data_IF_628592484445
#
_entry.id   IF_628592484445
#
_cell.length_a   1.000
_cell.length_b   1.000
_cell.length_c   1.000
_cell.angle_alpha   90.00
_cell.angle_beta   90.00
_cell.angle_gamma   90.00
#
_symmetry.space_group_name_H-M   'P 1'
#
loop_
_entity.id
_entity.type
_entity.pdbx_description
1 polymer ?
#
# COMPACT_ATOMS: atom_id res chain seq x y z
N UNK A 1 11.37 -13.67 -12.61
CA UNK A 1 10.71 -14.27 -13.74
C UNK A 1 10.93 -13.29 -15.18
N UNK A 2 10.31 -14.04 -15.93
CA UNK A 2 11.12 -13.81 -17.02
C UNK A 2 9.68 -13.65 -17.87
N UNK A 3 9.16 -11.98 -18.86
CA UNK A 3 8.07 -12.03 -19.43
C UNK A 3 8.06 -12.40 -21.07
N UNK A 4 7.30 -13.35 -21.07
CA UNK A 4 7.12 -13.82 -23.31
C UNK A 4 7.00 -12.64 -23.94
N UNK A 5 7.74 -12.51 -25.00
CA UNK A 5 7.88 -11.43 -25.80
C UNK A 5 6.50 -10.88 -26.38
N UNK A 6 5.32 -11.57 -25.83
CA UNK A 6 4.07 -11.34 -26.89
C UNK A 6 3.48 -10.68 -25.86
N UNK A 7 3.76 -10.25 -24.82
CA UNK A 7 3.31 -9.69 -23.27
C UNK A 7 3.86 -7.92 -23.63
N UNK A 8 5.18 -8.22 -24.31
CA UNK A 8 5.35 -6.93 -24.62
C UNK A 8 4.80 -5.74 -25.39
N UNK A 9 4.00 -5.76 -26.13
CA UNK A 9 3.64 -4.82 -26.78
C UNK A 9 2.42 -4.43 -25.94
N UNK A 10 1.66 -4.98 -24.69
CA UNK A 10 0.51 -5.21 -23.77
C UNK A 10 1.51 -4.56 -22.66
N UNK A 11 2.56 -4.16 -22.56
CA UNK A 11 2.75 -3.81 -21.67
C UNK A 11 2.31 -2.16 -20.76
N UNK A 12 1.87 -1.76 -21.72
CA UNK A 12 1.46 -0.31 -21.33
C UNK A 12 0.10 -0.33 -20.53
N UNK A 13 -0.61 -1.22 -21.05
CA UNK A 13 -2.54 -1.52 -21.00
C UNK A 13 -2.50 -2.51 -19.91
N UNK A 14 -1.66 -3.30 -19.70
CA UNK A 14 -1.60 -4.42 -18.29
C UNK A 14 -0.35 -4.64 -16.92
N UNK A 15 -0.82 -3.85 -16.06
CA UNK A 15 1.20 -3.78 -15.59
C UNK A 15 0.67 -5.41 -14.34
N UNK A 16 1.19 -6.49 -15.29
CA UNK A 16 0.95 -7.43 -14.39
C UNK A 16 1.67 -7.57 -13.45
N UNK A 17 2.44 -6.94 -13.20
CA UNK A 17 3.41 -7.52 -11.74
C UNK A 17 3.96 -5.96 -11.46
N UNK A 18 3.21 -5.05 -11.25
CA UNK A 18 4.20 -3.76 -10.72
C UNK A 18 5.54 -4.14 -9.61
N UNK A 19 6.14 -2.79 -9.31
CA UNK A 19 7.36 -3.04 -8.78
C UNK A 19 7.61 -1.88 -8.58
N UNK A 20 8.09 -1.63 -7.10
CA UNK A 20 9.28 0.04 -6.79
C UNK A 20 9.80 0.02 -7.33
N UNK A 21 10.85 0.98 -8.32
CA UNK A 21 11.70 1.14 -9.12
C UNK A 21 12.36 2.79 -8.08
N UNK A 22 13.60 2.82 -8.29
CA UNK A 22 14.32 3.98 -8.21
C UNK A 22 14.44 4.42 -9.46
N UNK A 23 13.70 5.40 -10.44
CA UNK A 23 13.56 6.21 -11.35
C UNK A 23 14.59 6.81 -11.50
N UNK A 24 15.69 6.28 -12.54
CA UNK A 24 16.85 7.17 -12.80
C UNK A 24 16.23 7.69 -14.37
N UNK A 25 17.60 9.08 -14.33
CA UNK A 25 17.16 10.20 -15.37
C UNK A 25 17.20 9.12 -17.06
N UNK A 26 17.95 8.15 -16.88
CA UNK A 26 18.25 7.39 -18.17
C UNK A 26 17.06 6.58 -18.21
N UNK A 27 16.16 6.44 -17.23
CA UNK A 27 14.78 5.54 -17.55
C UNK A 27 13.76 6.42 -18.32
N UNK A 28 13.69 7.55 -18.14
CA UNK A 28 13.14 8.79 -18.70
C UNK A 28 13.21 9.18 -20.47
N UNK A 29 11.65 8.93 -20.85
CA UNK A 29 11.82 9.86 -22.17
C UNK A 29 12.25 11.21 -22.10
N UNK A 30 13.20 11.88 -23.46
CA UNK A 30 13.15 12.88 -23.31
C UNK A 30 11.81 14.35 -22.86
N UNK A 31 10.64 13.88 -22.99
CA UNK A 31 10.09 14.24 -23.06
C UNK A 31 9.28 14.32 -21.38
N UNK A 32 9.67 13.22 -21.09
CA UNK A 32 9.33 12.95 -19.46
C UNK A 32 10.27 13.86 -18.41
N UNK A 33 11.86 13.79 -18.96
CA UNK A 33 12.67 14.26 -18.65
C UNK A 33 12.37 15.85 -18.39
N UNK A 34 11.90 16.40 -19.80
CA UNK A 34 11.65 17.96 -19.37
C UNK A 34 10.17 18.13 -18.75
N UNK A 35 9.22 17.05 -18.53
CA UNK A 35 7.82 17.48 -17.61
C UNK A 35 8.52 17.20 -16.18
N UNK A 36 9.77 16.34 -15.69
CA UNK A 36 10.04 16.17 -14.17
C UNK A 36 10.25 17.28 -13.74
N UNK A 37 11.42 17.94 -14.76
CA UNK A 37 12.30 19.36 -14.95
C UNK A 37 10.92 20.64 -13.96
N UNK A 38 9.86 20.54 -15.03
CA UNK A 38 8.93 21.87 -14.84
C UNK A 38 8.10 21.56 -13.34
N UNK A 39 8.03 20.24 -13.38
CA UNK A 39 7.27 19.66 -11.81
C UNK A 39 7.95 19.58 -10.53
N UNK A 40 9.42 19.17 -10.94
CA UNK A 40 10.03 18.96 -9.54
C UNK A 40 10.89 20.22 -8.99
N UNK A 41 10.28 21.75 -9.26
CA UNK A 41 11.40 22.84 -8.39
C UNK A 41 10.78 22.78 -7.37
N UNK A 42 9.88 21.40 -6.76
CA UNK A 42 9.69 22.41 -5.48
C UNK A 42 9.04 20.71 -4.30
N UNK A 43 9.60 19.51 -5.06
CA UNK A 43 9.58 18.56 -4.17
C UNK A 43 10.62 17.39 -3.65
N UNK A 44 11.52 17.57 -2.79
CA UNK A 44 12.18 16.93 -2.32
C UNK A 44 11.72 14.99 -1.82
N UNK A 45 12.10 14.21 -3.09
CA UNK A 45 11.13 13.13 -2.58
C UNK A 45 11.92 12.34 -3.12
N UNK A 46 11.71 11.44 -2.67
CA UNK A 46 12.28 9.86 -3.54
C UNK A 46 12.10 9.38 -4.85
N UNK A 47 13.02 9.11 -5.73
CA UNK A 47 12.49 8.85 -6.97
C UNK A 47 11.95 7.50 -7.02
N UNK A 48 12.00 6.71 -5.84
CA UNK A 48 10.86 5.82 -5.69
C UNK A 48 9.63 5.41 -6.43
N UNK A 49 9.41 4.86 -7.63
CA UNK A 49 7.97 4.43 -7.82
C UNK A 49 7.23 3.49 -8.02
N UNK A 50 6.45 2.99 -7.78
CA UNK A 50 5.32 1.84 -8.46
C UNK A 50 5.16 1.69 -9.93
N UNK A 51 6.19 1.16 -10.18
CA UNK A 51 5.87 1.16 -12.00
C UNK A 51 5.54 -0.22 -12.83
N UNK A 52 4.75 -0.56 -13.91
CA UNK A 52 4.57 -1.72 -14.28
C UNK A 52 5.93 -1.39 -15.37
N UNK A 53 6.76 -2.49 -15.53
CA UNK A 53 7.29 -2.83 -16.40
C UNK A 53 8.12 -4.23 -16.46
N UNK A 54 8.29 -4.94 -17.73
CA UNK A 54 8.98 -5.83 -18.27
C UNK A 54 10.08 -6.50 -18.02
N UNK A 55 11.13 -5.57 -17.25
CA UNK A 55 12.25 -6.10 -16.84
C UNK A 55 12.11 -7.28 -15.96
N UNK A 56 13.24 -8.10 -15.80
CA UNK A 56 13.15 -9.56 -14.87
C UNK A 56 12.84 -8.90 -13.56
N UNK A 57 12.28 -9.72 -12.98
CA UNK A 57 11.86 -8.98 -11.43
C UNK A 57 12.35 -10.14 -10.38
N UNK A 58 12.87 -9.34 -9.82
CA UNK A 58 14.16 -10.41 -8.35
C UNK A 58 13.66 -9.76 -6.94
N UNK A 59 13.58 -11.37 -6.26
CA UNK A 59 12.85 -11.22 -5.21
C UNK A 59 11.71 -10.49 -4.86
N UNK A 60 11.11 -10.76 -5.78
CA UNK A 60 9.47 -9.97 -6.15
C UNK A 60 8.14 -11.12 -5.30
N UNK A 61 8.20 -10.41 -4.27
CA UNK A 61 6.93 -11.05 -3.04
C UNK A 61 5.28 -11.13 -4.16
N UNK A 62 5.40 -12.52 -4.35
CA UNK A 62 3.98 -12.31 -4.44
C UNK A 62 2.37 -13.17 -3.75
N UNK A 63 1.68 -13.57 -3.79
CA UNK A 63 0.38 -14.24 -3.27
C UNK A 63 0.69 -16.00 -4.34
N UNK A 64 0.34 -16.95 -3.82
CA UNK A 64 0.58 -18.04 -4.84
C UNK A 64 -0.47 -18.52 -6.10
N UNK A 65 -1.81 -17.39 -5.47
CA UNK A 65 -2.80 -17.99 -6.96
C UNK A 65 -2.37 -16.49 -7.35
N UNK A 66 -2.11 -15.31 -7.44
CA UNK A 66 -1.42 -14.48 -7.90
C UNK A 66 0.13 -14.99 -9.34
N UNK A 67 0.80 -16.17 -8.35
CA UNK A 67 1.84 -16.81 -9.06
C UNK A 67 1.22 -17.98 -10.10
N UNK A 68 0.19 -18.75 -9.45
CA UNK A 68 0.21 -19.80 -10.93
C UNK A 68 -0.69 -18.95 -11.90
N UNK A 69 -1.84 -17.51 -11.63
CA UNK A 69 -1.99 -16.90 -12.89
C UNK A 69 -0.86 -16.20 -13.82
N UNK A 70 0.42 -15.73 -13.25
CA UNK A 70 1.25 -15.35 -13.76
C UNK A 70 1.57 -16.49 -14.65
N UNK A 71 2.45 -17.84 -14.29
CA UNK A 71 2.56 -18.52 -15.02
C UNK A 71 1.66 -19.40 -15.73
N UNK A 72 0.44 -18.98 -15.73
CA UNK A 72 -0.29 -19.62 -16.95
C UNK A 72 -0.80 -18.94 -17.82
N UNK A 73 0.06 -17.64 -17.60
CA UNK A 73 0.27 -16.26 -18.68
C UNK A 73 1.58 -16.25 -19.35
N UNK A 74 2.48 -17.60 -19.15
CA UNK A 74 3.66 -17.76 -19.83
C UNK A 74 5.05 -16.97 -19.04
N UNK A 75 4.43 -16.47 -17.51
CA UNK A 75 5.76 -15.68 -17.30
C UNK A 75 6.79 -17.17 -16.70
N UNK A 76 7.70 -17.24 -16.70
CA UNK A 76 8.46 -17.79 -16.16
C UNK A 76 9.30 -17.60 -14.68
N UNK A 77 9.16 -18.61 -13.79
CA UNK A 77 10.03 -18.72 -12.47
C UNK A 77 11.19 -19.38 -13.18
N UNK A 78 12.24 -18.47 -11.76
CA UNK A 78 13.37 -18.61 -12.33
C UNK A 78 13.59 -19.14 -10.52
N UNK A 79 13.55 -18.81 -9.71
CA UNK A 79 13.65 -19.07 -8.10
C UNK A 79 12.55 -18.97 -7.23
N UNK A 80 12.22 -19.89 -6.20
CA UNK A 80 12.07 -19.23 -4.88
C UNK A 80 12.89 -19.74 -4.40
N UNK A 81 12.96 -18.35 -3.16
CA UNK A 81 13.30 -17.79 -2.15
C UNK A 81 13.25 -18.23 -0.88
N UNK A 82 11.48 -18.43 -0.41
CA UNK A 82 10.61 -18.23 0.33
C UNK A 82 9.85 -18.44 0.27
N UNK A 83 9.12 -19.68 0.92
CA UNK A 83 7.44 -19.52 0.92
C UNK A 83 7.06 -19.47 1.89
N UNK A 84 6.33 -18.95 2.87
CA UNK A 84 5.44 -18.82 3.92
C UNK A 84 3.73 -19.68 3.49
N UNK A 85 3.82 -20.74 4.69
CA UNK A 85 2.09 -20.87 4.77
C UNK A 85 1.68 -20.70 5.59
N UNK A 86 0.19 -20.36 5.06
CA UNK A 86 -0.61 -20.14 6.38
C UNK A 86 -1.75 -21.29 6.64
N UNK A 87 -2.29 -21.16 8.09
CA UNK A 87 -3.53 -21.50 7.79
C UNK A 87 -4.64 -20.67 7.54
N UNK A 88 -5.81 -21.14 7.19
CA UNK A 88 -7.00 -20.43 6.64
C UNK A 88 -8.06 -20.43 7.22
N UNK A 89 -9.09 -19.45 7.68
CA UNK A 89 -10.46 -19.85 8.08
C UNK A 89 -10.88 -18.61 8.14
N UNK A 90 -12.29 -18.55 7.99
CA UNK A 90 -12.97 -17.14 7.52
C UNK A 90 -13.37 -16.95 9.08
N UNK A 91 -12.27 -16.19 9.80
CA UNK A 91 -12.62 -15.85 11.12
C UNK A 91 -12.84 -13.90 11.16
N UNK A 92 -12.97 -13.41 9.72
CA UNK A 92 -13.41 -12.28 9.89
C UNK A 92 -14.56 -12.30 9.25
N UNK A 93 -15.21 -13.26 8.76
CA UNK A 93 -16.64 -13.20 7.65
C UNK A 93 -17.77 -12.84 8.51
N UNK A 94 -17.76 -12.74 9.65
CA UNK A 94 -18.84 -12.52 10.69
C UNK A 94 -18.85 -11.15 10.76
N UNK A 95 -17.79 -10.50 10.75
CA UNK A 95 -17.72 -9.00 11.16
C UNK A 95 -17.85 -8.30 9.87
N UNK A 96 -17.51 -8.70 8.96
CA UNK A 96 -17.71 -8.25 7.65
C UNK A 96 -19.35 -8.25 6.91
N UNK A 97 -19.80 -9.28 7.34
CA UNK A 97 -21.32 -9.81 6.81
C UNK A 97 -22.42 -8.76 8.40
N UNK A 98 -21.82 -8.45 8.81
CA UNK A 98 -22.84 -7.74 9.82
C UNK A 98 -22.59 -5.93 9.22
N UNK A 99 -21.47 -5.73 9.22
CA UNK A 99 -21.14 -4.32 8.31
C UNK A 99 -22.13 -3.95 7.11
N UNK A 100 -21.98 -4.97 6.43
CA UNK A 100 -22.57 -5.35 5.00
C UNK A 100 -24.74 -5.46 4.84
N UNK A 101 -24.66 -6.00 6.29
CA UNK A 101 -26.31 -5.60 6.50
C UNK A 101 -26.71 -4.58 7.31
N UNK A 102 -25.78 -3.95 8.51
CA UNK A 102 -26.27 -2.83 8.22
C UNK A 102 -26.27 -1.85 7.28
N UNK A 103 -25.23 -1.53 6.66
CA UNK A 103 -24.94 -0.87 5.40
C UNK A 103 -26.18 -1.06 4.28
N UNK A 104 -26.46 -2.74 4.29
CA UNK A 104 -28.25 -2.14 3.79
C UNK A 104 -29.11 -2.04 4.11
N UNK A 105 -29.28 -1.66 5.61
CA UNK A 105 -30.52 -1.49 6.53
C UNK A 105 -30.29 -0.11 5.87
N UNK A 106 -29.04 0.84 6.26
CA UNK A 106 -28.76 2.07 6.18
C UNK A 106 -29.73 2.54 5.69
N UNK A 107 -30.55 3.95 6.10
CA UNK A 107 -31.59 5.02 5.43
C UNK A 107 -31.23 5.63 5.27
N UNK A 108 -29.99 6.20 5.67
CA UNK A 108 -28.81 7.32 5.27
C UNK A 108 -27.50 7.37 4.81
N UNK A 109 -27.40 8.85 4.38
CA UNK A 109 -25.74 7.93 3.24
C UNK A 109 -24.52 7.48 4.93
N UNK A 110 -24.85 8.66 5.72
CA UNK A 110 -23.90 8.54 6.57
C UNK A 110 -23.87 7.46 7.27
N UNK A 111 -24.46 6.65 7.75
CA UNK A 111 -24.84 5.08 8.37
C UNK A 111 -24.19 4.52 7.02
N UNK A 112 -24.27 4.69 5.70
CA UNK A 112 -23.99 3.74 4.52
C UNK A 112 -22.32 3.46 4.42
N UNK A 113 -22.02 5.33 4.71
CA UNK A 113 -20.54 5.40 4.79
C UNK A 113 -19.53 4.73 5.69
N UNK A 114 -20.30 5.15 6.92
CA UNK A 114 -19.74 4.26 8.33
C UNK A 114 -19.46 2.73 7.97
N UNK A 115 -20.35 1.94 7.98
CA UNK A 115 -20.61 0.79 7.72
C UNK A 115 -19.43 0.56 6.47
N UNK A 116 -19.46 1.32 5.61
CA UNK A 116 -18.12 0.77 4.49
C UNK A 116 -16.98 1.62 5.22
N UNK A 117 -16.64 2.33 5.60
CA UNK A 117 -15.26 2.93 6.84
C UNK A 117 -14.81 1.91 7.50
N UNK A 118 -15.77 1.07 8.09
CA UNK A 118 -15.43 -0.20 9.03
C UNK A 118 -14.87 -1.43 8.67
N UNK A 119 -15.51 -2.16 7.36
CA UNK A 119 -14.68 -2.77 6.45
C UNK A 119 -13.43 -2.71 5.67
N UNK A 120 -13.58 -1.27 5.14
CA UNK A 120 -12.47 -1.30 4.65
C UNK A 120 -10.84 -0.67 6.06
N UNK A 121 -11.45 0.03 7.23
CA UNK A 121 -10.20 -0.11 8.08
C UNK A 121 -10.04 -1.47 8.45
N UNK A 122 -10.44 -2.23 8.40
CA UNK A 122 -9.36 -3.48 8.66
C UNK A 122 -8.25 -3.60 8.02
N UNK A 123 -8.47 -3.71 6.44
CA UNK A 123 -7.48 -3.61 5.85
C UNK A 123 -6.75 -3.07 6.06
N UNK A 124 -6.50 -1.43 6.16
CA UNK A 124 -5.72 -0.40 6.33
C UNK A 124 -4.97 -0.72 7.88
N UNK A 125 -5.36 -1.07 8.70
CA UNK A 125 -5.03 -1.20 9.97
C UNK A 125 -3.73 -2.74 9.99
N UNK A 126 -4.22 -3.43 9.60
CA UNK A 126 -3.50 -4.72 9.19
C UNK A 126 -2.53 -4.53 8.50
N UNK A 127 -2.33 -3.22 7.57
CA UNK A 127 -0.91 -3.04 7.04
C UNK A 127 -0.08 -2.05 7.47
N UNK A 128 -0.74 -1.16 8.49
CA UNK A 128 -0.19 -0.31 8.95
C UNK A 128 1.22 -0.40 9.64
N UNK A 129 2.41 0.95 9.53
CA UNK A 129 3.75 1.21 9.32
C UNK A 129 3.66 1.51 10.96
N UNK A 130 3.79 0.17 12.03
CA UNK A 130 4.20 0.60 13.28
C UNK A 130 4.97 1.74 13.68
N UNK A 131 6.34 1.37 12.84
CA UNK A 131 7.72 2.33 12.79
C UNK A 131 7.25 4.10 12.61
N UNK A 132 6.23 4.32 11.65
CA UNK A 132 6.29 5.60 11.63
C UNK A 132 4.90 6.28 12.21
N UNK A 133 4.79 5.30 13.47
CA UNK A 133 3.50 5.85 14.24
C UNK A 133 4.52 6.68 15.23
N UNK A 134 3.79 8.12 15.37
CA UNK A 134 4.48 8.96 16.69
C UNK A 134 4.06 8.69 17.97
N UNK A 135 4.62 9.13 19.05
CA UNK A 135 4.21 9.13 20.30
C UNK A 135 4.14 10.66 20.75
N UNK A 136 3.06 11.22 20.31
CA UNK A 136 2.89 13.02 21.09
C UNK A 136 2.27 12.48 22.55
N UNK A 137 2.27 13.28 23.31
CA UNK A 137 2.27 13.30 24.76
C UNK A 137 1.32 14.70 24.75
N UNK A 138 -0.03 15.15 25.16
CA UNK A 138 -0.57 16.77 25.11
C UNK A 138 -0.12 16.31 26.55
N UNK A 139 0.37 17.49 27.15
CA UNK A 139 0.44 18.10 28.79
C UNK A 139 0.18 19.36 28.79
N UNK A 140 -0.69 19.99 30.04
CA UNK A 140 -0.90 21.26 30.69
C UNK A 140 -0.17 21.49 31.55
N UNK A 141 0.63 20.62 32.12
CA UNK A 141 1.70 20.99 33.29
C UNK A 141 3.41 21.20 33.14
N UNK A 142 3.44 22.14 33.31
CA UNK A 142 5.02 22.66 32.88
C UNK A 142 6.00 21.80 33.63
N UNK A 143 5.96 20.85 34.51
CA UNK A 143 6.61 20.28 35.31
C UNK A 143 6.83 19.38 34.66
N UNK A 144 5.60 18.39 34.39
CA UNK A 144 5.43 16.87 33.41
C UNK A 144 6.13 17.62 31.92
N UNK A 145 5.88 18.64 31.89
CA UNK A 145 6.64 18.92 30.50
C UNK A 145 7.98 18.95 30.18
N UNK A 146 8.59 19.23 31.34
CA UNK A 146 10.47 19.66 31.59
C UNK A 146 10.62 17.76 31.50
N UNK A 147 9.89 17.20 32.67
CA UNK A 147 10.39 15.68 32.25
C UNK A 147 10.36 15.18 31.24
N UNK A 148 9.65 15.05 30.44
CA UNK A 148 9.83 14.76 29.16
C UNK A 148 10.81 15.09 28.31
N UNK A 149 10.82 16.32 27.89
CA UNK A 149 11.65 17.37 27.19
C UNK A 149 13.17 17.15 27.71
N UNK A 150 13.67 16.58 28.50
CA UNK A 150 14.71 16.29 29.65
C UNK A 150 15.35 14.80 29.06
N UNK A 151 13.89 13.98 28.81
CA UNK A 151 14.58 12.72 28.48
C UNK A 151 14.89 12.16 26.74
N UNK A 152 16.17 12.06 26.94
CA UNK A 152 16.78 11.08 25.43
C UNK A 152 16.46 11.21 24.36
N UNK A 153 15.03 10.44 24.78
CA UNK A 153 14.32 10.38 23.89
C UNK A 153 13.31 11.18 23.45
N UNK A 154 13.23 12.16 23.88
CA UNK A 154 12.62 13.47 23.14
C UNK A 154 12.99 13.59 21.42
N UNK A 155 12.36 14.33 21.17
CA UNK A 155 12.71 14.68 19.75
C UNK A 155 11.74 16.10 19.30
N UNK A 156 11.40 16.79 19.78
CA UNK A 156 10.11 17.65 19.56
C UNK A 156 9.28 18.62 20.55
N UNK A 157 9.35 19.23 21.00
CA UNK A 157 8.51 20.13 21.77
C UNK A 157 7.88 21.06 21.06
N UNK A 158 6.24 21.19 21.02
CA UNK A 158 5.76 22.38 20.77
C UNK A 158 4.51 23.07 21.72
N UNK A 159 4.43 24.39 21.63
CA UNK A 159 3.21 25.29 22.60
C UNK A 159 2.47 25.07 21.14
N UNK A 160 1.38 24.58 21.86
CA UNK A 160 -0.05 24.88 20.96
C UNK A 160 -0.86 26.20 21.21
N UNK A 161 -1.04 26.35 23.40
CA UNK A 161 -1.39 27.39 23.54
C UNK A 161 -0.67 27.72 24.71
N UNK A 162 -1.63 28.69 25.26
CA UNK A 162 -0.84 29.22 26.87
C UNK A 162 -0.67 27.87 27.91
N UNK A 163 -1.62 26.86 27.76
CA UNK A 163 -2.07 25.83 28.60
C UNK A 163 -1.94 24.39 27.98
N UNK A 164 -1.20 24.66 26.90
CA UNK A 164 -1.24 23.33 26.04
C UNK A 164 0.14 22.65 25.58
N UNK A 165 0.85 21.89 25.60
CA UNK A 165 2.25 21.63 25.30
C UNK A 165 1.99 20.84 24.63
N UNK A 166 2.78 20.15 23.13
CA UNK A 166 3.07 18.70 22.50
C UNK A 166 4.12 18.32 22.89
N UNK A 167 4.46 16.94 23.09
CA UNK A 167 5.68 16.69 22.97
C UNK A 167 6.23 15.23 22.03
N UNK A 168 6.86 14.76 21.29
CA UNK A 168 6.88 13.73 20.37
C UNK A 168 8.32 13.08 21.08
N UNK A 169 8.01 11.88 21.51
CA UNK A 169 8.66 11.26 21.64
C UNK A 169 9.13 9.94 21.10
N UNK A 170 10.03 10.00 21.12
CA UNK A 170 10.76 8.81 20.07
C UNK A 170 10.86 7.55 21.07
N UNK A 171 9.73 5.99 20.10
CA UNK A 171 9.39 5.14 20.43
C UNK A 171 10.61 4.31 20.82
N UNK A 172 11.28 3.72 22.34
CA UNK A 172 11.95 3.13 22.97
C UNK A 172 11.40 1.53 22.72
N UNK A 173 10.38 1.68 22.57
CA UNK A 173 9.53 0.17 22.46
C UNK A 173 8.81 -0.39 21.18
N UNK A 174 9.30 -1.03 20.35
CA UNK A 174 8.69 -1.20 19.01
C UNK A 174 7.65 -2.67 19.14
N UNK A 175 6.65 -2.11 19.52
CA UNK A 175 5.39 -3.83 19.23
C UNK A 175 5.00 -4.37 18.19
N UNK A 176 5.13 -5.02 17.46
CA UNK A 176 5.61 -5.70 15.89
C UNK A 176 4.20 -7.06 15.40
N UNK A 177 2.95 -6.37 16.02
CA UNK A 177 2.07 -7.45 16.08
C UNK A 177 0.71 -7.26 15.19
N UNK A 178 1.31 -6.40 14.32
CA UNK A 178 -0.10 -6.32 13.38
C UNK A 178 0.37 -7.21 11.81
N UNK A 179 -0.92 -8.53 11.73
CA UNK A 179 -0.66 -9.21 10.54
C UNK A 179 -0.73 -8.80 9.55
N UNK A 180 0.29 -8.32 8.91
CA UNK A 180 0.44 -7.18 7.65
C UNK A 180 0.63 -8.64 6.68
N UNK A 181 0.47 -9.33 6.70
CA UNK A 181 0.55 -10.83 5.88
C UNK A 181 -1.06 -10.90 5.42
N UNK A 182 -2.19 -10.65 5.90
CA UNK A 182 -3.42 -10.36 5.93
C UNK A 182 -3.52 -9.58 4.51
N UNK A 183 -3.12 -8.15 5.05
CA UNK A 183 -3.66 -7.09 4.19
C UNK A 183 -2.62 -7.20 2.82
N UNK A 184 -1.83 -7.80 2.71
CA UNK A 184 -0.65 -8.19 1.93
C UNK A 184 -1.74 -9.19 0.89
N UNK A 185 -2.20 -10.43 1.69
CA UNK A 185 -3.12 -11.53 0.63
C UNK A 185 -4.36 -10.57 0.17
N UNK A 186 -5.26 -9.91 0.63
CA UNK A 186 -6.19 -9.11 0.09
C UNK A 186 -5.59 -8.46 -1.04
N UNK A 187 -4.94 -7.19 -0.97
CA UNK A 187 -4.18 -6.86 -1.91
C UNK A 187 -3.79 -7.83 -3.22
N UNK A 188 -3.17 -8.59 -3.26
CA UNK A 188 -2.86 -9.70 -4.36
C UNK A 188 -4.07 -10.47 -4.72
N UNK A 189 -4.79 -10.29 -3.89
CA UNK A 189 -6.37 -11.51 -4.38
C UNK A 189 -7.26 -10.30 -5.32
N UNK A 190 -7.05 -9.03 -4.58
CA UNK A 190 -7.75 -7.89 -5.44
C UNK A 190 -7.35 -7.64 -7.04
N UNK A 191 -5.85 -7.81 -6.77
CA UNK A 191 -5.01 -7.71 -8.54
C UNK A 191 -5.49 -8.65 -8.88
N UNK A 192 -5.38 -10.02 -8.49
CA UNK A 192 -5.75 -11.02 -9.17
C UNK A 192 -7.22 -10.99 -9.77
N UNK A 193 -8.24 -10.72 -8.72
CA UNK A 193 -9.72 -10.32 -9.45
C UNK A 193 -9.63 -9.62 -10.67
N UNK A 194 -9.12 -8.42 -10.65
CA UNK A 194 -8.96 -7.12 -11.32
C UNK A 194 -8.19 -7.77 -13.03
N UNK A 195 -7.22 -8.00 -12.77
CA UNK A 195 -6.61 -9.04 -13.73
C UNK A 195 -7.60 -10.71 -14.20
N UNK A 196 -8.02 -10.77 -13.47
CA UNK A 196 -8.78 -11.61 -14.52
C UNK A 196 -10.31 -11.39 -14.95
N UNK A 197 -10.84 -10.21 -14.66
CA UNK A 197 -11.96 -8.94 -15.58
C UNK A 197 -11.01 -8.56 -16.29
N UNK A 198 -9.91 -8.15 -16.93
CA UNK A 198 -9.15 -7.45 -17.82
C UNK A 198 -9.08 -8.13 -18.42
N UNK A 199 -8.25 -9.41 -18.53
CA UNK A 199 -7.68 -10.66 -19.35
C UNK A 199 -8.44 -11.08 -20.46
N UNK A 200 -10.04 -11.30 -19.96
CA UNK A 200 -10.87 -12.09 -21.27
C UNK A 200 -11.80 -10.86 -21.68
N UNK A 201 -12.02 -10.01 -21.38
CA UNK A 201 -12.32 -8.81 -22.31
C UNK A 201 -11.92 -7.44 -22.96
N UNK A 202 -10.66 -7.93 -23.24
CA UNK A 202 -9.95 -7.20 -23.87
C UNK A 202 -9.44 -7.77 -25.50
N UNK A 203 -10.35 -7.99 -25.98
CA UNK A 203 -9.73 -7.96 -28.11
C UNK A 203 -9.86 -6.21 -28.05
N UNK A 204 -8.62 -5.89 -27.86
CA UNK A 204 -8.08 -4.56 -29.13
C UNK A 204 -8.66 -2.96 -28.94
N UNK A 205 -9.45 -2.79 -28.26
CA UNK A 205 -10.47 -1.74 -28.59
C UNK A 205 -9.95 -0.56 -27.65
N UNK A 206 -9.94 -0.44 -26.37
CA UNK A 206 -10.54 0.37 -25.43
C UNK A 206 -9.19 0.45 -24.24
N UNK A 207 -8.58 1.23 -24.54
CA UNK A 207 -7.24 2.06 -23.24
C UNK A 207 -8.38 2.31 -22.05
N UNK A 208 -7.98 1.52 -21.08
CA UNK A 208 -8.67 2.03 -19.66
C UNK A 208 -7.31 2.24 -19.03
N UNK A 209 -7.30 3.40 -18.59
CA UNK A 209 -6.40 4.21 -17.67
C UNK A 209 -7.00 4.29 -16.14
N UNK A 210 -6.70 2.95 -15.32
CA UNK A 210 -6.73 2.73 -14.18
C UNK A 210 -6.23 3.42 -13.60
N UNK A 211 -6.45 4.52 -12.78
CA UNK A 211 -5.59 5.28 -12.02
C UNK A 211 -6.25 5.05 -10.50
N UNK A 212 -5.59 4.44 -10.14
CA UNK A 212 -5.44 4.16 -8.89
C UNK A 212 -4.76 5.12 -8.07
N UNK A 213 -5.91 6.13 -7.78
CA UNK A 213 -5.36 6.88 -6.78
C UNK A 213 -5.76 6.59 -5.63
N UNK A 214 -4.57 6.26 -4.53
CA UNK A 214 -4.24 5.89 -3.35
C UNK A 214 -3.91 7.21 -2.33
#
# INVERSE_FOLDING_TARGET
MDYPPELHELHNEYPLAPERVDIQVEMLSDTQVEIARHYARNRAGTNVKLVPHLMRKERYVTHSLVLKFLLDHGIKLTKVHRAIRFHQSHWMAPYIDLNTGLRAAATNDVDRDLCKLMNNAVYGKTCENQRKRTDIRLLNDELAAWKLIDKPNCLFARIFDEDLLGVEMRKVKLVVNKPSYVGFAILELSKLLMSRYVFPHYDCTFTIVVLCKF
#
